data_IF_235407225144
#
_entry.id   IF_235407225144
#
_cell.length_a   1.000
_cell.length_b   1.000
_cell.length_c   1.000
_cell.angle_alpha   90.00
_cell.angle_beta   90.00
_cell.angle_gamma   90.00
#
_symmetry.space_group_name_H-M   'P 1'
#
loop_
_entity.id
_entity.type
_entity.pdbx_description
1 polymer ?
#
# COMPACT_ATOMS: atom_id res chain seq x y z
N UNK A 1 2.20 2.32 32.09
CA UNK A 1 1.94 1.53 31.18
C UNK A 1 1.84 1.91 29.91
N UNK A 2 2.60 1.28 29.15
CA UNK A 2 2.53 1.34 27.46
C UNK A 2 2.13 0.09 26.63
N UNK A 3 1.44 1.41 25.57
CA UNK A 3 0.70 0.40 24.99
C UNK A 3 1.84 0.31 23.38
N UNK A 4 2.10 -0.79 23.57
CA UNK A 4 3.35 -0.60 22.21
C UNK A 4 2.14 -0.86 20.73
N UNK A 5 2.51 0.05 20.44
CA UNK A 5 1.51 -0.13 18.86
C UNK A 5 2.92 -0.83 18.16
N UNK A 6 2.36 -1.99 17.83
CA UNK A 6 3.31 -2.47 16.85
C UNK A 6 2.96 -2.22 15.41
N UNK A 7 3.03 -1.74 14.99
CA UNK A 7 3.52 -0.90 13.17
C UNK A 7 2.96 -2.27 12.35
N UNK A 8 2.16 -1.95 11.86
CA UNK A 8 1.41 -3.37 10.62
C UNK A 8 2.33 -2.64 9.31
N UNK A 9 3.04 -3.74 8.92
CA UNK A 9 3.43 -3.19 7.28
C UNK A 9 3.68 -4.71 6.58
N UNK A 10 3.02 -4.65 5.70
CA UNK A 10 2.71 -5.22 4.78
C UNK A 10 4.05 -5.18 3.53
N UNK A 11 4.64 -6.03 2.83
CA UNK A 11 6.16 -5.87 2.09
C UNK A 11 4.95 -6.61 0.74
N UNK A 12 5.21 -5.48 -0.11
CA UNK A 12 4.41 -5.95 -1.94
C UNK A 12 5.68 -6.23 -2.82
N UNK A 13 6.04 -6.95 -3.08
CA UNK A 13 7.25 -6.94 -4.54
C UNK A 13 6.65 -6.95 -5.99
N UNK A 14 6.80 -5.80 -6.64
CA UNK A 14 6.68 -5.95 -8.47
C UNK A 14 7.58 -7.17 -8.97
N UNK A 15 6.62 -7.14 -10.21
CA UNK A 15 7.69 -7.97 -11.40
C UNK A 15 9.21 -7.64 -11.26
N UNK A 16 9.18 -6.48 -11.49
CA UNK A 16 11.12 -6.34 -11.66
C UNK A 16 11.44 -6.18 -10.58
N UNK A 17 11.25 -6.83 -9.34
CA UNK A 17 12.07 -6.48 -8.11
C UNK A 17 11.80 -5.43 -7.57
N UNK A 18 11.10 -4.15 -7.81
CA UNK A 18 10.74 -3.54 -7.06
C UNK A 18 9.69 -3.47 -5.74
N UNK A 19 9.59 -2.52 -4.42
CA UNK A 19 9.44 -3.31 -3.28
C UNK A 19 8.25 -1.80 -3.02
N UNK A 20 7.14 -2.21 -2.42
CA UNK A 20 6.53 -1.01 -2.18
C UNK A 20 5.63 -1.99 -0.98
N UNK A 21 5.92 -0.84 0.45
CA UNK A 21 5.18 -0.83 1.46
C UNK A 21 3.68 -0.18 1.89
N UNK A 22 2.84 -0.97 2.35
CA UNK A 22 1.43 -0.86 2.66
C UNK A 22 1.61 -1.56 4.30
N UNK A 23 1.02 -0.11 5.25
CA UNK A 23 1.35 -0.03 6.85
C UNK A 23 0.56 1.31 7.13
N UNK A 24 0.65 1.06 8.62
CA UNK A 24 -0.12 1.85 9.63
C UNK A 24 0.86 3.19 9.64
N UNK A 25 0.07 4.44 9.33
CA UNK A 25 1.03 5.43 9.43
C UNK A 25 1.52 5.93 11.04
N UNK A 26 3.15 6.05 10.53
CA UNK A 26 3.87 6.27 11.32
C UNK A 26 3.99 7.65 13.06
N UNK A 27 2.79 8.20 12.23
CA UNK A 27 2.44 9.34 13.13
C UNK A 27 1.44 9.15 14.14
N UNK A 28 0.92 7.39 14.09
CA UNK A 28 -0.47 7.24 14.94
C UNK A 28 -1.54 8.22 14.64
N UNK A 29 -1.63 8.91 13.40
CA UNK A 29 -3.08 9.11 13.06
C UNK A 29 -4.23 8.67 12.46
N UNK A 30 -3.67 7.28 13.00
CA UNK A 30 -4.96 6.05 11.89
C UNK A 30 -5.01 6.22 10.66
N UNK A 31 -4.05 6.57 9.79
CA UNK A 31 -3.91 6.59 8.44
C UNK A 31 -2.96 5.56 8.62
N UNK A 32 -3.69 4.98 6.45
CA UNK A 32 -3.20 4.08 6.20
C UNK A 32 -1.54 4.55 5.21
N UNK A 33 -0.49 4.35 5.32
CA UNK A 33 1.02 4.70 4.40
C UNK A 33 1.07 4.01 3.38
N UNK A 34 1.46 4.21 2.29
CA UNK A 34 2.15 3.50 1.41
C UNK A 34 2.89 4.15 0.91
N UNK A 35 3.98 3.58 0.94
CA UNK A 35 5.98 3.70 0.64
C UNK A 35 6.26 2.88 -0.51
N UNK A 36 6.59 3.67 -1.65
CA UNK A 36 7.58 3.03 -2.44
C UNK A 36 9.41 3.05 -2.25
N UNK A 37 9.92 2.28 -2.99
CA UNK A 37 11.35 2.04 -2.07
C UNK A 37 11.96 2.00 -3.44
N UNK A 38 12.50 2.98 -3.83
CA UNK A 38 13.94 2.98 -4.73
C UNK A 38 14.80 2.14 -4.49
N UNK A 39 15.41 2.53 -2.92
CA UNK A 39 16.33 0.93 -2.97
C UNK A 39 15.83 0.52 -1.19
N UNK A 40 17.11 -0.51 -0.94
CA UNK A 40 17.01 -0.77 -0.19
C UNK A 40 16.86 0.53 1.38
N UNK A 41 17.31 1.73 1.36
CA UNK A 41 17.30 2.21 2.48
C UNK A 41 16.50 3.68 2.10
N UNK A 42 15.75 3.92 0.67
CA UNK A 42 15.28 4.90 0.05
C UNK A 42 14.21 5.11 -0.41
N UNK A 43 12.97 5.64 0.45
CA UNK A 43 11.73 5.85 0.02
C UNK A 43 11.33 7.04 -1.38
N UNK A 44 11.21 6.35 -1.97
CA UNK A 44 10.89 7.18 -2.88
C UNK A 44 9.83 8.20 -3.02
N UNK A 45 8.67 7.03 -2.84
CA UNK A 45 7.05 8.13 -2.64
C UNK A 45 6.18 7.67 -1.35
N UNK A 46 5.81 8.46 -1.00
CA UNK A 46 5.05 7.98 0.52
C UNK A 46 3.76 8.59 0.06
N UNK A 47 2.43 7.97 0.25
CA UNK A 47 1.10 8.58 -0.02
C UNK A 47 0.66 8.15 1.14
N UNK A 48 -0.49 8.75 1.98
CA UNK A 48 -1.21 8.70 3.00
C UNK A 48 -2.29 8.86 3.12
N UNK A 49 -3.51 8.12 3.27
CA UNK A 49 -4.68 7.95 3.17
C UNK A 49 -5.67 7.32 4.51
N UNK A 50 -6.87 8.32 4.11
CA UNK A 50 -8.06 7.92 5.30
C UNK A 50 -8.43 6.93 4.82
N UNK A 51 -9.07 5.94 5.97
CA UNK A 51 -10.06 4.63 5.72
C UNK A 51 -10.61 4.69 4.64
N UNK A 52 -11.84 5.66 4.56
CA UNK A 52 -12.40 5.62 3.82
C UNK A 52 -11.67 5.71 2.21
N UNK A 53 -10.78 7.07 1.98
CA UNK A 53 -10.13 6.82 0.79
C UNK A 53 -9.56 5.38 0.51
N UNK A 54 -8.94 4.67 1.90
CA UNK A 54 -8.20 3.11 0.99
C UNK A 54 -9.42 2.22 0.84
N UNK A 55 -10.82 2.57 1.54
CA UNK A 55 -11.69 1.63 1.08
C UNK A 55 -12.03 1.64 -0.43
N UNK A 56 -12.26 2.93 -0.51
CA UNK A 56 -12.45 3.14 -2.34
C UNK A 56 -11.50 2.73 -3.58
N UNK A 57 -10.49 2.81 -3.16
CA UNK A 57 -9.20 2.07 -3.32
C UNK A 57 -8.89 1.05 -4.39
N UNK A 58 -9.56 0.35 -2.69
CA UNK A 58 -9.99 -1.23 -2.74
C UNK A 58 -10.65 -1.29 -4.28
N UNK A 59 -12.06 -0.99 -3.61
CA UNK A 59 -12.99 -0.93 -5.18
C UNK A 59 -12.23 -0.59 -6.63
N UNK A 60 -11.66 0.36 -6.37
CA UNK A 60 -11.37 0.76 -8.20
C UNK A 60 -10.01 0.16 -8.09
N UNK A 61 -9.34 -0.70 -7.48
CA UNK A 61 -8.33 -1.63 -7.65
C UNK A 61 -9.23 -3.07 -8.59
N UNK A 62 -9.68 -3.23 -7.49
CA UNK A 62 -10.54 -4.75 -8.16
C UNK A 62 -11.17 -4.64 -9.47
N UNK A 63 -11.67 -3.49 -9.78
CA UNK A 63 -12.45 -3.55 -11.53
C UNK A 63 -11.41 -3.02 -12.71
N UNK A 64 -9.99 -2.55 -11.86
CA UNK A 64 -9.19 -2.56 -13.03
C UNK A 64 -8.46 -4.37 -12.97
N UNK A 65 -8.55 -4.80 -11.90
CA UNK A 65 -8.00 -6.34 -12.18
C UNK A 65 -8.98 -7.05 -12.97
N UNK A 66 -10.18 -6.82 -12.47
CA UNK A 66 -11.36 -7.67 -13.56
C UNK A 66 -10.98 -7.44 -15.12
N UNK A 67 -10.71 -5.78 -15.51
CA UNK A 67 -10.43 -5.72 -16.70
C UNK A 67 -9.52 -5.89 -17.24
N UNK A 68 -8.09 -6.19 -16.46
CA UNK A 68 -6.87 -6.58 -17.15
C UNK A 68 -7.35 -8.23 -17.27
N UNK A 69 -7.88 -8.68 -16.45
CA UNK A 69 -8.01 -10.06 -16.56
C UNK A 69 -9.11 -10.29 -17.87
N UNK A 70 -9.98 -10.10 -17.94
CA UNK A 70 -11.23 -9.83 -19.20
C UNK A 70 -9.96 -9.91 -20.56
N UNK A 71 -9.17 -8.91 -20.94
CA UNK A 71 -8.16 -8.76 -21.99
C UNK A 71 -7.19 -9.77 -21.83
N UNK A 72 -6.37 -9.98 -20.96
CA UNK A 72 -5.62 -11.54 -21.10
C UNK A 72 -6.41 -11.95 -21.59
N UNK A 73 -7.61 -12.74 -21.22
CA UNK A 73 -8.33 -13.98 -21.87
C UNK A 73 -8.56 -13.88 -23.35
N UNK A 74 -8.36 -12.89 -24.19
CA UNK A 74 -8.62 -12.37 -25.34
C UNK A 74 -7.24 -12.83 -26.10
#
# INVERSE_FOLDING_TARGET
MNAYTVEKVYEIWGCDGERMEVGQDREGLGLIEIRDWEDKDKVQTTMVMCKEQAKLVIECLRELILDLEKKELQ
#
